data_IF_874699689262
#
_entry.id   IF_874699689262
#
_cell.length_a   1.000
_cell.length_b   1.000
_cell.length_c   1.000
_cell.angle_alpha   90.00
_cell.angle_beta   90.00
_cell.angle_gamma   90.00
#
_symmetry.space_group_name_H-M   'P 1'
#
loop_
_entity.id
_entity.type
_entity.pdbx_description
1 polymer ?
#
# COMPACT_ATOMS: atom_id res chain seq x y z
N UNK A 1 32.91 -19.59 37.50
CA UNK A 1 33.21 -19.59 36.39
C UNK A 1 31.70 -19.83 36.00
N UNK A 2 31.21 -18.89 35.23
CA UNK A 2 30.15 -18.93 34.10
C UNK A 2 29.88 -18.93 32.91
N UNK A 3 29.55 -19.72 31.87
CA UNK A 3 28.84 -19.77 30.91
C UNK A 3 27.40 -20.54 30.87
N UNK A 4 26.15 -20.11 30.00
CA UNK A 4 26.39 -19.58 29.33
C UNK A 4 25.09 -20.04 28.88
N UNK A 5 23.91 -20.00 29.31
CA UNK A 5 22.70 -20.72 27.99
C UNK A 5 22.90 -19.41 26.94
N UNK A 6 22.44 -20.40 25.70
CA UNK A 6 21.96 -20.29 24.49
C UNK A 6 20.82 -20.72 24.08
N UNK A 7 19.40 -20.41 24.57
CA UNK A 7 17.71 -20.22 24.49
C UNK A 7 18.01 -19.70 22.56
N UNK A 8 17.94 -20.26 21.84
CA UNK A 8 17.16 -19.31 21.26
C UNK A 8 15.60 -18.66 21.10
N UNK A 9 16.27 -17.49 20.87
CA UNK A 9 15.10 -16.63 21.24
C UNK A 9 14.32 -16.55 20.08
N UNK A 10 12.85 -17.43 19.77
CA UNK A 10 12.25 -17.31 19.08
C UNK A 10 11.45 -15.34 18.69
N UNK A 11 12.18 -14.54 18.01
CA UNK A 11 11.88 -13.43 18.09
C UNK A 11 10.34 -13.47 18.05
N UNK A 12 9.48 -12.89 19.05
CA UNK A 12 8.19 -13.13 18.77
C UNK A 12 7.87 -11.77 17.71
N UNK A 13 7.42 -11.88 16.62
CA UNK A 13 6.76 -10.48 15.91
C UNK A 13 5.75 -10.56 16.66
N UNK A 14 5.96 -9.69 17.00
CA UNK A 14 4.67 -8.78 17.46
C UNK A 14 3.93 -8.02 16.38
N UNK A 15 2.91 -8.76 15.54
CA UNK A 15 2.56 -7.44 14.73
C UNK A 15 1.76 -6.81 15.58
N UNK A 16 2.34 -5.58 15.74
CA UNK A 16 1.04 -4.64 16.01
C UNK A 16 -0.13 -4.49 15.01
N UNK A 17 -1.07 -5.27 14.93
CA UNK A 17 -2.26 -4.66 14.82
C UNK A 17 -2.56 -3.77 15.17
N UNK A 18 -1.57 -2.06 14.99
CA UNK A 18 -2.08 -1.02 14.92
C UNK A 18 -3.74 -0.83 13.40
N UNK A 19 -4.76 -1.00 14.27
CA UNK A 19 -5.80 -0.57 13.17
C UNK A 19 -5.63 0.60 12.79
N UNK A 20 -4.52 0.76 11.36
CA UNK A 20 -4.16 2.00 10.93
C UNK A 20 -5.26 2.61 10.04
N UNK A 21 -6.79 2.97 11.08
CA UNK A 21 -7.46 4.22 10.69
C UNK A 21 -6.83 5.07 9.86
N UNK A 22 -5.35 5.55 10.06
CA UNK A 22 -4.62 6.48 9.55
C UNK A 22 -4.18 6.54 8.13
N UNK A 23 -3.80 4.82 7.99
CA UNK A 23 -3.14 4.41 6.62
C UNK A 23 -4.22 4.68 5.45
N UNK A 24 -5.64 4.46 5.87
CA UNK A 24 -6.23 4.52 4.84
C UNK A 24 -6.51 5.76 3.43
N UNK A 25 -6.01 6.99 4.09
CA UNK A 25 -5.50 8.07 2.82
C UNK A 25 -4.46 7.93 2.53
N UNK A 26 -3.37 7.27 2.45
CA UNK A 26 -2.20 6.40 1.69
C UNK A 26 -3.05 5.34 0.36
N UNK A 27 -3.30 4.50 0.57
CA UNK A 27 -4.28 3.83 -0.16
C UNK A 27 -4.96 3.98 -0.85
N UNK A 28 -5.92 4.97 -0.33
CA UNK A 28 -7.42 5.57 -1.15
C UNK A 28 -7.79 6.53 -1.34
N UNK A 29 -8.20 7.19 -3.04
CA UNK A 29 -8.36 8.47 -3.10
C UNK A 29 -9.13 9.20 -2.29
N UNK A 30 -9.84 10.43 -2.15
CA UNK A 30 -10.86 10.97 -1.53
C UNK A 30 -12.24 10.45 -1.73
N UNK A 31 -12.96 10.52 -2.66
CA UNK A 31 -13.64 9.69 -3.02
C UNK A 31 -14.43 8.26 -2.77
N UNK A 32 -13.24 7.54 -2.39
CA UNK A 32 -12.79 5.79 -1.66
C UNK A 32 -12.83 6.10 -0.28
N UNK A 33 -12.28 7.27 0.42
CA UNK A 33 -12.06 7.56 1.49
C UNK A 33 -13.57 7.27 2.35
N UNK A 34 -14.58 6.63 1.79
CA UNK A 34 -15.35 5.71 3.38
C UNK A 34 -15.42 4.09 2.81
N UNK A 35 -14.71 3.73 2.78
CA UNK A 35 -14.32 2.24 2.29
C UNK A 35 -13.63 1.56 3.27
N UNK A 36 -14.14 0.80 3.97
CA UNK A 36 -12.75 0.01 5.36
C UNK A 36 -12.08 -0.99 5.19
N UNK A 37 -10.77 -0.75 5.22
CA UNK A 37 -9.48 -0.87 4.69
C UNK A 37 -8.45 -1.46 5.59
N UNK A 38 -8.21 -2.67 6.08
CA UNK A 38 -6.90 -2.63 7.20
C UNK A 38 -5.89 -3.61 6.12
N UNK A 39 -4.68 -2.61 7.17
CA UNK A 39 -3.13 -2.37 5.95
C UNK A 39 -2.70 -3.06 7.28
N UNK A 40 -1.39 -4.21 6.93
CA UNK A 40 -0.45 -4.90 7.88
C UNK A 40 0.73 -3.30 7.55
N UNK A 41 1.20 -2.98 8.89
CA UNK A 41 2.79 -2.35 8.75
C UNK A 41 3.63 -2.71 7.61
N UNK A 42 3.83 -2.09 7.01
CA UNK A 42 5.05 -3.28 5.67
C UNK A 42 5.86 -3.52 6.07
N UNK A 43 6.59 -4.61 5.87
CA UNK A 43 7.93 -5.27 5.76
C UNK A 43 8.98 -4.85 5.43
N UNK A 44 9.93 -4.10 5.70
CA UNK A 44 11.17 -3.90 4.85
C UNK A 44 12.33 -5.39 5.01
N UNK A 45 12.47 -4.96 3.55
CA UNK A 45 13.79 -6.40 3.05
C UNK A 45 14.27 -5.43 2.22
N UNK A 46 15.72 -5.90 2.80
CA UNK A 46 16.90 -5.61 1.66
C UNK A 46 16.49 -6.28 0.49
N UNK A 47 16.66 -5.57 -0.94
CA UNK A 47 16.39 -5.67 -2.22
C UNK A 47 18.23 -7.03 -2.62
N UNK A 48 18.18 -7.97 -2.89
CA UNK A 48 19.20 -9.06 -3.12
C UNK A 48 19.62 -8.59 -4.81
N UNK A 49 20.44 -8.29 -4.82
CA UNK A 49 21.24 -7.64 -6.21
C UNK A 49 21.62 -6.15 -6.90
N UNK A 50 21.40 -5.61 -5.85
CA UNK A 50 21.69 -3.64 -5.93
C UNK A 50 22.73 -3.83 -5.04
N UNK A 51 24.01 -3.47 -6.27
CA UNK A 51 24.68 -2.83 -4.95
C UNK A 51 24.43 -1.17 -4.13
N UNK A 52 24.09 -1.61 -3.23
CA UNK A 52 23.64 -0.21 -2.13
C UNK A 52 22.20 -0.70 -1.35
N UNK A 53 21.70 0.17 -0.52
CA UNK A 53 21.08 0.62 0.56
C UNK A 53 19.56 0.45 -0.21
N UNK A 54 19.09 -0.36 -0.74
CA UNK A 54 17.71 -0.24 -1.39
C UNK A 54 17.10 -1.73 -0.56
N UNK A 55 16.02 -0.45 0.15
CA UNK A 55 15.11 -1.68 1.14
C UNK A 55 13.85 -1.16 0.46
N UNK A 56 13.16 -2.81 0.34
CA UNK A 56 11.69 -3.18 -0.12
C UNK A 56 10.80 -3.18 0.54
N UNK A 57 9.70 -2.43 0.79
CA UNK A 57 8.83 -2.76 1.74
C UNK A 57 7.57 -3.51 1.01
N UNK A 58 7.11 -4.33 1.84
CA UNK A 58 5.47 -5.14 1.37
C UNK A 58 4.55 -5.18 2.61
N UNK A 59 3.77 -4.69 1.71
CA UNK A 59 2.19 -4.39 2.76
C UNK A 59 1.49 -5.16 2.13
N UNK A 60 0.02 -5.46 3.00
CA UNK A 60 -0.91 -6.40 2.97
C UNK A 60 -2.15 -6.03 3.46
N UNK A 61 -3.11 -6.14 2.60
CA UNK A 61 -4.49 -5.89 3.51
C UNK A 61 -5.78 -6.49 2.55
N UNK A 62 -6.59 -5.88 3.56
CA UNK A 62 -8.09 -6.44 3.28
C UNK A 62 -9.14 -5.33 3.30
N UNK A 63 -10.17 -5.16 2.42
CA UNK A 63 -11.20 -4.37 2.31
C UNK A 63 -12.38 -5.10 3.40
N UNK A 64 -13.42 -4.94 4.20
CA UNK A 64 -14.49 -5.46 4.93
C UNK A 64 -15.49 -5.73 3.88
N UNK A 65 -15.55 -4.57 3.38
CA UNK A 65 -17.23 -4.66 2.43
C UNK A 65 -16.41 -4.39 0.63
N UNK A 66 -15.46 -5.24 0.28
CA UNK A 66 -14.65 -4.49 -0.99
C UNK A 66 -16.07 -4.84 -2.30
N UNK A 67 -17.17 -5.40 -2.29
CA UNK A 67 -18.24 -5.92 -2.84
C UNK A 67 -19.48 -4.72 -3.13
N UNK A 68 -19.18 -3.88 -1.75
CA UNK A 68 -20.55 -2.57 -1.36
C UNK A 68 -19.36 -1.12 -1.66
N UNK A 69 -18.05 -1.55 -1.63
CA UNK A 69 -16.85 -0.52 -1.86
C UNK A 69 -17.28 1.21 -2.62
N UNK A 70 -17.05 1.96 -2.40
CA UNK A 70 -16.42 2.78 -3.63
C UNK A 70 -15.16 2.22 -4.76
N UNK A 71 -14.89 1.96 -3.71
CA UNK A 71 -12.63 1.42 -4.40
C UNK A 71 -13.46 0.64 -5.42
N UNK A 72 -14.39 -0.43 -5.77
CA UNK A 72 -14.70 -1.43 -6.63
C UNK A 72 -15.71 -0.40 -7.46
N UNK A 73 -16.40 0.37 -7.07
CA UNK A 73 -17.40 0.78 -8.04
C UNK A 73 -16.32 2.18 -8.98
N UNK A 74 -15.43 2.37 -8.57
CA UNK A 74 -14.40 3.47 -9.30
C UNK A 74 -13.71 2.60 -10.06
N UNK A 75 -12.99 1.26 -9.84
CA UNK A 75 -12.74 0.45 -11.05
C UNK A 75 -13.53 -0.27 -12.05
N UNK A 76 -14.98 -0.26 -11.77
CA UNK A 76 -15.50 -0.90 -13.00
C UNK A 76 -16.15 0.18 -13.52
N UNK A 77 -16.60 1.34 -12.98
CA UNK A 77 -16.62 2.81 -13.63
C UNK A 77 -15.49 3.30 -14.77
N UNK A 78 -14.07 2.88 -14.22
CA UNK A 78 -12.91 3.25 -15.08
C UNK A 78 -12.87 2.30 -16.05
N UNK A 79 -13.44 1.18 -16.09
CA UNK A 79 -13.62 0.43 -17.05
C UNK A 79 -11.64 -0.54 -17.04
N UNK A 80 -11.39 -0.58 -15.78
CA UNK A 80 -10.53 -1.17 -15.33
C UNK A 80 -10.01 -2.06 -15.64
N UNK A 81 -8.89 -2.67 -16.40
CA UNK A 81 -8.60 -4.19 -16.89
C UNK A 81 -7.61 -4.78 -15.98
N UNK A 82 -8.24 -6.23 -15.46
CA UNK A 82 -7.49 -7.03 -14.48
C UNK A 82 -6.32 -7.87 -15.21
N UNK A 83 -5.19 -7.43 -14.23
CA UNK A 83 -3.73 -7.97 -14.88
C UNK A 83 -4.34 -9.29 -15.20
N UNK A 84 -3.37 -9.64 -16.18
CA UNK A 84 -3.42 -11.00 -16.62
C UNK A 84 -2.47 -12.36 -16.30
N UNK A 85 -1.49 -11.78 -15.95
CA UNK A 85 0.06 -12.16 -15.35
C UNK A 85 -0.20 -12.20 -13.57
N UNK A 86 -0.51 -11.26 -13.08
CA UNK A 86 -0.56 -10.89 -11.76
C UNK A 86 -1.74 -11.42 -10.94
N UNK A 87 -1.73 -12.91 -10.00
CA UNK A 87 -2.89 -13.01 -9.24
C UNK A 87 -2.71 -13.41 -7.97
N UNK A 88 -3.78 -12.45 -6.89
CA UNK A 88 -3.76 -12.52 -5.67
C UNK A 88 -3.15 -13.60 -4.95
N UNK A 89 -2.05 -13.36 -4.10
CA UNK A 89 -1.37 -14.41 -3.49
C UNK A 89 -2.42 -14.80 -2.03
N UNK A 90 -3.10 -14.38 -1.86
CA UNK A 90 -3.90 -14.96 -0.95
C UNK A 90 -5.12 -16.05 -1.31
N UNK A 91 -5.87 -15.73 -2.49
CA UNK A 91 -6.84 -16.73 -2.72
C UNK A 91 -7.30 -16.84 -4.31
N UNK A 92 -5.88 -16.78 -4.95
CA UNK A 92 -5.48 -16.65 -6.56
C UNK A 92 -6.68 -15.85 -7.25
N UNK A 93 -7.18 -15.02 -6.81
CA UNK A 93 -8.40 -14.55 -7.92
C UNK A 93 -7.49 -13.57 -8.74
N UNK A 94 -7.92 -13.31 -10.01
CA UNK A 94 -7.52 -11.68 -10.66
C UNK A 94 -7.57 -10.45 -9.78
N UNK A 95 -6.44 -9.68 -10.55
CA UNK A 95 -6.56 -8.39 -9.72
C UNK A 95 -6.16 -7.49 -10.35
N UNK A 96 -6.57 -6.28 -10.03
CA UNK A 96 -6.14 -4.62 -10.25
C UNK A 96 -4.85 -4.13 -9.88
N UNK A 97 -4.42 -3.41 -11.09
CA UNK A 97 -3.54 -2.27 -10.96
C UNK A 97 -4.22 -1.33 -10.40
N UNK A 98 -3.68 -0.86 -9.08
CA UNK A 98 -4.27 0.43 -8.68
C UNK A 98 -3.94 1.68 -9.35
N UNK A 99 -2.53 1.35 -9.42
CA UNK A 99 -1.72 2.50 -10.06
C UNK A 99 -1.86 2.37 -11.46
N UNK A 100 -2.37 1.76 -12.32
CA UNK A 100 -2.99 1.01 -13.66
C UNK A 100 -4.77 1.96 -13.75
N UNK A 101 -5.14 1.79 -12.92
CA UNK A 101 -6.63 2.25 -12.38
C UNK A 101 -6.49 3.63 -12.02
N UNK A 102 -5.17 4.29 -11.86
CA UNK A 102 -4.99 5.92 -11.77
C UNK A 102 -5.96 5.99 -9.93
N UNK A 103 -6.10 4.93 -9.24
CA UNK A 103 -6.41 4.98 -7.85
C UNK A 103 -5.36 5.24 -7.02
N UNK A 104 -4.36 5.78 -7.00
CA UNK A 104 -3.10 5.96 -5.53
C UNK A 104 -3.18 7.31 -5.75
N UNK A 105 -3.20 8.06 -4.38
CA UNK A 105 -3.37 9.24 -3.52
C UNK A 105 -1.61 9.37 -4.03
N UNK A 106 -1.32 10.39 -4.86
CA UNK A 106 -0.17 11.34 -5.06
C UNK A 106 0.53 11.59 -3.65
N UNK A 107 0.46 11.61 -2.53
CA UNK A 107 0.97 11.38 -1.24
C UNK A 107 1.25 10.34 -0.46
N UNK A 108 0.45 8.64 -1.44
CA UNK A 108 0.91 8.15 -0.71
C UNK A 108 2.42 7.60 -0.45
N UNK A 109 2.89 7.69 -1.72
CA UNK A 109 4.99 7.30 -1.52
C UNK A 109 5.38 7.92 -0.74
N UNK A 110 4.92 9.21 -0.15
CA UNK A 110 6.01 9.98 0.79
C UNK A 110 5.60 9.68 2.14
N UNK A 111 4.00 9.45 2.05
CA UNK A 111 3.19 8.64 3.84
C UNK A 111 3.97 7.18 4.13
N UNK A 112 4.47 6.81 2.90
CA UNK A 112 5.11 5.08 3.13
C UNK A 112 6.42 5.64 3.41
N UNK A 113 7.43 6.47 3.17
CA UNK A 113 8.38 6.40 2.79
C UNK A 113 9.33 6.20 1.74
N UNK A 114 8.34 6.33 0.54
CA UNK A 114 8.93 5.39 -0.58
C UNK A 114 9.07 6.76 -1.65
N UNK A 115 10.38 6.18 -2.63
CA UNK A 115 10.72 7.33 -3.91
C UNK A 115 9.74 7.20 -4.52
N UNK A 116 9.58 8.21 -4.99
CA UNK A 116 8.29 8.70 -6.02
C UNK A 116 8.08 8.00 -7.34
N UNK A 117 6.79 7.03 -7.63
CA UNK A 117 6.84 5.97 -8.98
C UNK A 117 7.28 5.06 -8.28
N UNK A 118 7.43 4.65 -6.96
CA UNK A 118 8.51 3.60 -6.39
C UNK A 118 7.17 2.11 -5.40
N UNK A 119 5.42 3.00 -5.28
CA UNK A 119 4.52 2.27 -5.47
C UNK A 119 3.84 1.86 -6.25
N UNK A 120 3.81 -0.16 -5.82
CA UNK A 120 2.83 -0.89 -6.70
C UNK A 120 2.32 -1.81 -5.66
N UNK A 121 0.65 -1.58 -6.07
CA UNK A 121 -0.46 -2.45 -4.83
C UNK A 121 -1.32 -2.65 -5.95
N UNK A 122 -1.96 -4.03 -5.39
CA UNK A 122 -2.94 -4.53 -6.13
C UNK A 122 -4.27 -4.71 -5.46
N UNK A 123 -5.71 -4.92 -6.11
CA UNK A 123 -6.60 -5.37 -5.31
C UNK A 123 -7.06 -6.00 -6.10
N UNK A 124 -7.62 -7.49 -5.16
CA UNK A 124 -8.09 -8.68 -6.10
C UNK A 124 -9.84 -8.49 -6.03
N UNK A 125 -10.56 -9.26 -7.21
CA UNK A 125 -11.65 -9.42 -7.22
C UNK A 125 -12.63 -9.42 -5.69
N UNK A 126 -11.93 -9.95 -5.17
CA UNK A 126 -12.64 -10.19 -3.30
C UNK A 126 -12.56 -9.25 -2.49
N UNK A 127 -11.03 -8.37 -2.51
CA UNK A 127 -11.11 -7.43 -1.65
C UNK A 127 -9.75 -7.16 -1.08
N UNK A 128 -9.21 -8.46 -1.77
CA UNK A 128 -7.77 -8.62 -1.25
C UNK A 128 -6.65 -7.38 -1.46
N UNK A 129 -5.73 -6.86 -1.06
CA UNK A 129 -4.73 -6.01 -1.23
C UNK A 129 -3.11 -6.12 -0.85
N UNK A 130 -2.43 -6.39 -2.14
CA UNK A 130 -1.08 -6.51 -1.95
C UNK A 130 -0.06 -5.94 -2.94
N UNK A 131 0.94 -5.51 -2.25
CA UNK A 131 1.99 -4.42 -2.92
C UNK A 131 3.20 -4.25 -2.42
N UNK A 132 4.18 -3.60 -2.85
CA UNK A 132 5.25 -2.99 -2.18
C UNK A 132 6.03 -1.67 -2.36
N UNK A 133 6.76 -1.29 -1.63
CA UNK A 133 7.32 0.37 -1.97
C UNK A 133 8.92 -0.03 -1.86
N UNK A 134 9.39 0.87 -2.87
CA UNK A 134 11.04 0.98 -2.61
C UNK A 134 11.40 2.00 -1.59
N UNK A 135 11.70 1.89 -0.03
CA UNK A 135 11.63 2.70 0.92
C UNK A 135 12.97 3.45 0.45
N UNK A 136 13.12 4.52 1.12
CA UNK A 136 13.94 6.02 0.66
C UNK A 136 14.72 5.02 1.88
N UNK A 137 16.47 4.97 1.84
CA UNK A 137 17.50 4.85 2.89
C UNK A 137 17.21 6.10 3.73
N UNK A 138 17.45 5.89 5.31
CA UNK A 138 16.91 6.68 6.44
C UNK A 138 18.73 7.24 6.70
N UNK A 139 19.45 7.28 5.63
CA UNK A 139 20.91 8.07 5.67
C UNK A 139 20.85 9.41 4.23
N UNK A 140 19.56 9.24 3.93
CA UNK A 140 19.48 10.42 2.93
C UNK A 140 18.92 11.94 3.87
N UNK A 141 19.63 12.90 3.59
CA UNK A 141 19.67 13.68 4.31
C UNK A 141 18.05 14.51 4.09
N UNK A 142 17.28 14.82 5.23
CA UNK A 142 15.96 15.02 5.45
C UNK A 142 15.72 16.71 5.44
N UNK A 143 15.72 16.89 3.77
CA UNK A 143 15.54 17.97 3.26
C UNK A 143 13.51 17.95 3.82
N UNK A 144 13.04 18.30 5.12
CA UNK A 144 11.54 18.66 5.47
C UNK A 144 11.09 19.51 3.82
N UNK A 145 10.40 18.47 3.52
CA UNK A 145 9.60 18.76 2.19
C UNK A 145 8.11 19.59 3.20
N UNK A 146 7.70 21.06 3.14
CA UNK A 146 6.66 21.41 3.67
C UNK A 146 5.63 20.61 3.77
N UNK A 147 4.52 20.76 4.61
CA UNK A 147 3.24 20.08 4.50
C UNK A 147 2.33 21.21 3.65
N UNK A 148 2.72 21.29 2.69
CA UNK A 148 1.27 21.81 2.02
C UNK A 148 0.53 20.55 1.58
N UNK A 149 -1.11 20.46 2.24
CA UNK A 149 -2.24 19.83 2.21
C UNK A 149 -2.65 20.09 0.44
N UNK A 150 -1.76 19.60 -0.57
CA UNK A 150 -2.22 19.40 -1.45
C UNK A 150 -3.40 18.42 -1.91
N UNK A 151 -4.48 19.21 -1.92
CA UNK A 151 -6.34 18.70 -1.93
C UNK A 151 -5.79 17.73 -2.85
N UNK A 152 -6.09 16.04 -3.28
CA UNK A 152 -6.27 15.67 -4.09
C UNK A 152 -7.45 16.05 -5.19
N UNK A 153 -7.12 17.01 -5.87
CA UNK A 153 -8.38 17.25 -7.08
C UNK A 153 -8.86 16.72 -7.78
N UNK A 154 -9.72 15.99 -7.37
CA UNK A 154 -10.55 14.85 -8.41
C UNK A 154 -11.45 16.29 -8.76
N UNK A 155 -11.63 16.98 -9.24
CA UNK A 155 -12.45 17.71 -10.01
C UNK A 155 -13.00 16.66 -11.17
N UNK A 156 -13.64 15.73 -10.25
CA UNK A 156 -14.95 14.80 -11.41
C UNK A 156 -15.97 16.17 -12.01
N UNK A 157 -15.71 16.58 -13.31
CA UNK A 157 -16.98 16.94 -13.73
C UNK A 157 -17.61 16.16 -13.55
N UNK A 158 -18.65 16.27 -12.58
CA UNK A 158 -20.28 15.99 -12.62
C UNK A 158 -20.94 16.67 -12.95
N UNK A 159 -21.04 16.90 -14.12
CA UNK A 159 -22.36 17.47 -14.58
C UNK A 159 -22.64 16.74 -15.38
N UNK A 160 -24.11 15.94 -15.34
CA UNK A 160 -25.46 15.34 -16.02
C UNK A 160 -25.01 14.44 -16.81
N UNK A 161 -25.59 13.31 -16.37
CA UNK A 161 -25.77 12.30 -17.36
C UNK A 161 -26.90 10.75 -16.18
#
# INVERSE_FOLDING_TARGET
MFFGGGGVDAGSLRVRVEILQDLREVFLPKNCRGDLLYVSDPCEHEAVGGGGEENLGVFRGVFREFMRSKTRQCLVRRQAELEEKVRCPYCGGRVWSMKAARLVPKSAARRLGSRDGGLEFYVCVNGHLHGTCWLIPLSSDEEERDFDGEEDDDSDDFLRG
#
